data_IF_769560873448
#
_entry.id   IF_769560873448
#
_cell.length_a   1.000
_cell.length_b   1.000
_cell.length_c   1.000
_cell.angle_alpha   90.00
_cell.angle_beta   90.00
_cell.angle_gamma   90.00
#
_symmetry.space_group_name_H-M   'P 1'
#
loop_
_entity.id
_entity.type
_entity.pdbx_description
1 polymer ?
#
# COMPACT_ATOMS: atom_id res chain seq x y z
N UNK A 1 15.65 -9.76 4.64
CA UNK A 1 15.23 -10.93 3.95
C UNK A 1 16.06 -11.84 4.39
N UNK A 2 17.33 -12.03 4.11
CA UNK A 2 17.95 -13.01 4.34
C UNK A 2 18.34 -13.80 6.02
N UNK A 3 18.28 -13.39 6.80
CA UNK A 3 18.08 -13.69 8.28
C UNK A 3 16.19 -14.05 8.17
N UNK A 4 15.69 -13.85 8.17
CA UNK A 4 14.25 -14.33 7.97
C UNK A 4 14.11 -15.78 7.64
N UNK A 5 14.94 -15.52 6.25
CA UNK A 5 14.95 -16.79 5.14
C UNK A 5 15.58 -18.28 6.09
N UNK A 6 16.70 -17.67 7.30
CA UNK A 6 17.62 -18.76 7.28
C UNK A 6 16.54 -19.67 8.26
N UNK A 7 15.70 -18.97 9.50
CA UNK A 7 14.96 -19.75 10.29
C UNK A 7 13.92 -20.85 9.32
N UNK A 8 13.62 -20.39 8.13
CA UNK A 8 12.54 -21.08 7.09
C UNK A 8 13.18 -22.05 6.53
N UNK A 9 13.98 -21.79 5.88
CA UNK A 9 14.90 -22.82 4.97
C UNK A 9 14.82 -24.46 5.60
N UNK A 10 15.07 -24.73 6.88
CA UNK A 10 14.92 -26.08 7.90
C UNK A 10 13.54 -27.04 7.56
N UNK A 11 12.59 -25.82 7.76
CA UNK A 11 11.71 -26.62 7.63
C UNK A 11 11.27 -26.66 6.10
N UNK A 12 11.51 -25.92 5.28
CA UNK A 12 10.79 -26.28 4.15
C UNK A 12 11.88 -27.48 2.75
N UNK A 13 12.93 -27.60 3.63
CA UNK A 13 14.16 -28.66 2.53
C UNK A 13 13.58 -28.60 1.19
N UNK A 14 13.08 -27.58 0.77
CA UNK A 14 13.79 -27.40 -0.56
C UNK A 14 14.50 -26.11 -0.84
N UNK A 15 14.61 -25.86 -2.21
CA UNK A 15 14.88 -24.54 -2.97
C UNK A 15 13.98 -23.98 -3.05
N UNK A 16 13.88 -22.88 -3.01
CA UNK A 16 12.67 -21.43 -3.27
C UNK A 16 13.19 -20.67 -4.34
N UNK A 17 11.98 -20.39 -5.01
CA UNK A 17 11.97 -19.38 -6.37
C UNK A 17 12.18 -17.98 -5.33
N UNK A 18 12.49 -17.16 -6.25
CA UNK A 18 12.79 -15.72 -5.47
C UNK A 18 11.18 -15.11 -4.87
N UNK A 19 10.29 -15.76 -5.90
CA UNK A 19 8.59 -15.35 -5.39
C UNK A 19 8.67 -15.62 -3.95
N UNK A 20 8.79 -17.29 -4.01
CA UNK A 20 8.71 -18.12 -2.45
C UNK A 20 9.60 -16.96 -1.65
N UNK A 21 10.76 -16.66 -1.70
CA UNK A 21 11.77 -15.94 -0.73
C UNK A 21 11.23 -15.08 -0.20
N UNK A 22 10.66 -13.87 -1.29
CA UNK A 22 9.42 -12.69 -0.96
C UNK A 22 8.62 -12.88 -0.15
N UNK A 23 7.72 -13.78 -0.40
CA UNK A 23 6.75 -14.31 0.44
C UNK A 23 6.93 -14.70 1.64
N UNK A 24 7.70 -15.91 2.39
CA UNK A 24 8.18 -16.27 3.09
C UNK A 24 9.10 -15.09 4.30
N UNK A 25 9.70 -14.56 3.75
CA UNK A 25 9.96 -12.97 4.49
C UNK A 25 9.37 -12.28 4.67
N UNK A 26 7.91 -12.38 4.32
CA UNK A 26 6.75 -11.05 4.91
C UNK A 26 5.95 -12.00 5.50
N UNK A 27 5.82 -13.00 6.11
CA UNK A 27 5.26 -13.96 7.16
C UNK A 27 5.08 -13.39 8.48
N UNK A 28 3.90 -12.90 8.83
CA UNK A 28 3.52 -11.89 10.03
C UNK A 28 4.23 -13.46 10.93
N UNK A 29 4.72 -12.81 12.22
CA UNK A 29 5.70 -13.50 12.95
C UNK A 29 4.75 -14.68 13.80
N UNK A 30 3.50 -14.58 13.57
CA UNK A 30 2.73 -15.62 14.51
C UNK A 30 2.50 -17.00 14.03
N UNK A 31 2.91 -17.08 13.00
CA UNK A 31 2.94 -18.17 12.19
C UNK A 31 3.84 -18.72 11.41
N UNK A 32 5.17 -18.88 12.03
CA UNK A 32 6.70 -18.80 11.26
C UNK A 32 7.49 -19.99 10.65
N UNK A 33 6.65 -21.07 10.98
CA UNK A 33 7.14 -22.72 10.89
C UNK A 33 6.58 -23.39 10.18
N UNK A 34 5.55 -23.12 9.24
CA UNK A 34 5.13 -24.64 8.24
C UNK A 34 5.37 -24.37 6.92
N UNK A 35 4.87 -25.16 6.33
CA UNK A 35 4.78 -25.15 4.77
C UNK A 35 3.21 -25.13 4.47
N UNK A 36 3.12 -23.92 3.44
CA UNK A 36 1.85 -23.62 2.90
C UNK A 36 1.46 -24.63 1.77
N UNK A 37 0.55 -25.12 1.58
CA UNK A 37 0.11 -25.65 0.24
C UNK A 37 -0.51 -24.51 -0.15
N UNK A 38 -0.48 -24.15 -1.84
CA UNK A 38 -0.76 -23.48 -2.77
C UNK A 38 -1.84 -23.61 -3.13
N UNK A 39 -2.89 -22.54 -3.02
CA UNK A 39 -4.41 -23.02 -2.99
C UNK A 39 -5.02 -23.17 -2.17
N UNK A 40 -4.68 -23.97 -0.86
CA UNK A 40 -5.66 -24.40 0.17
C UNK A 40 -5.17 -23.18 1.69
N UNK A 41 -3.94 -23.02 1.84
CA UNK A 41 -4.03 -22.58 2.51
C UNK A 41 -4.07 -20.77 2.59
N UNK A 42 -4.64 -19.73 3.92
CA UNK A 42 -4.72 -18.58 4.37
C UNK A 42 -3.06 -18.16 4.97
N UNK A 43 -2.71 -17.21 4.44
CA UNK A 43 -1.31 -16.84 4.82
C UNK A 43 -1.61 -15.58 5.69
N UNK A 44 -1.23 -15.08 6.64
CA UNK A 44 -1.05 -13.48 7.29
C UNK A 44 0.53 -13.20 6.56
N UNK A 45 0.66 -11.28 6.06
CA UNK A 45 1.63 -11.43 5.83
C UNK A 45 1.81 -9.68 6.66
N UNK A 46 3.51 -9.33 6.71
CA UNK A 46 3.46 -7.95 6.95
C UNK A 46 3.92 -7.15 5.76
N UNK A 47 3.42 -6.47 4.83
CA UNK A 47 3.73 -5.64 3.89
C UNK A 47 4.97 -4.92 4.71
N UNK A 48 5.90 -4.05 3.33
CA UNK A 48 6.78 -3.36 3.81
C UNK A 48 6.41 -1.57 3.84
N UNK A 49 5.15 -1.98 2.93
CA UNK A 49 4.28 -0.16 2.75
C UNK A 49 2.48 -0.47 1.99
N UNK A 50 2.08 0.12 2.15
CA UNK A 50 1.16 0.17 1.45
C UNK A 50 0.17 1.54 0.79
N UNK A 51 0.00 1.35 -0.39
CA UNK A 51 -0.19 2.35 -1.44
C UNK A 51 -2.09 3.00 -1.42
N UNK A 52 -2.47 3.79 -1.18
CA UNK A 52 -3.80 4.30 -1.12
C UNK A 52 -4.41 5.24 -2.29
N UNK A 53 -5.07 4.72 -3.18
CA UNK A 53 -5.59 5.94 -4.57
C UNK A 53 -6.72 6.63 -3.66
N UNK A 54 -7.39 7.54 -4.02
CA UNK A 54 -8.25 8.97 -3.52
C UNK A 54 -9.32 8.12 -3.73
N UNK A 55 -9.57 7.60 -4.27
CA UNK A 55 -11.64 6.96 -4.53
C UNK A 55 -11.71 6.16 -3.76
N UNK A 56 -10.87 4.93 -2.97
CA UNK A 56 -10.86 3.97 -2.19
C UNK A 56 -10.02 4.42 -0.80
N UNK A 57 -9.28 4.86 -0.10
CA UNK A 57 -8.66 6.14 0.06
C UNK A 57 -9.76 6.02 1.20
N UNK A 58 -10.81 7.00 1.14
CA UNK A 58 -12.05 7.43 2.17
C UNK A 58 -12.64 6.49 2.44
N UNK A 59 -12.57 5.22 2.09
CA UNK A 59 -13.90 4.13 2.79
C UNK A 59 -12.29 3.59 4.03
N UNK A 60 -11.17 3.33 3.22
CA UNK A 60 -9.95 2.67 4.30
C UNK A 60 -9.94 3.86 5.34
N UNK A 61 -9.76 4.92 4.99
CA UNK A 61 -9.48 5.64 6.08
C UNK A 61 -10.61 6.17 7.16
N UNK A 62 -11.87 5.97 6.92
CA UNK A 62 -13.32 5.99 7.73
C UNK A 62 -12.92 4.51 8.28
N UNK A 63 -12.89 3.33 7.97
CA UNK A 63 -12.51 2.21 8.66
C UNK A 63 -11.51 2.23 9.60
N UNK A 64 -10.28 2.94 9.12
CA UNK A 64 -9.15 2.87 10.30
C UNK A 64 -9.55 3.74 11.11
N UNK A 65 -10.25 5.00 11.22
CA UNK A 65 -10.65 5.63 11.97
C UNK A 65 -11.86 5.62 13.45
N UNK A 66 -11.99 4.98 12.47
CA UNK A 66 -13.37 3.61 13.28
C UNK A 66 -12.96 2.72 14.21
N UNK A 67 -11.57 2.41 13.70
CA UNK A 67 -10.77 1.23 14.40
C UNK A 67 -10.14 1.60 15.72
N UNK A 68 -10.11 3.31 16.07
CA UNK A 68 -9.64 3.80 17.17
C UNK A 68 -7.99 4.01 17.15
N UNK A 69 -7.80 3.25 16.23
CA UNK A 69 -5.74 3.40 16.06
C UNK A 69 -5.62 4.89 16.25
N UNK A 70 -4.10 5.42 16.55
CA UNK A 70 -3.76 6.80 17.00
C UNK A 70 -2.73 6.78 15.52
N UNK A 71 -2.18 5.83 15.09
CA UNK A 71 -1.09 5.69 13.99
C UNK A 71 -0.94 4.44 12.90
N UNK A 72 -0.99 4.65 11.41
CA UNK A 72 -0.93 3.25 10.73
C UNK A 72 0.17 2.58 11.57
N UNK A 73 0.29 1.11 11.74
CA UNK A 73 1.32 0.18 11.82
C UNK A 73 2.38 0.13 10.61
N UNK A 74 2.26 0.09 9.27
CA UNK A 74 3.03 0.17 8.09
C UNK A 74 2.99 1.49 7.46
N UNK A 75 4.21 1.67 7.14
CA UNK A 75 4.45 2.84 6.09
C UNK A 75 3.15 3.04 5.49
N UNK A 76 2.29 4.12 5.21
CA UNK A 76 1.35 4.44 4.31
C UNK A 76 1.64 5.63 3.32
N UNK A 77 0.64 5.53 2.25
CA UNK A 77 0.75 6.52 1.50
C UNK A 77 -0.75 6.90 0.42
N UNK A 78 -1.09 8.49 0.85
CA UNK A 78 -2.27 8.66 0.05
C UNK A 78 -1.95 8.97 -1.19
N UNK A 79 -2.74 8.56 -2.58
CA UNK A 79 -2.42 9.35 -3.41
C UNK A 79 -3.42 9.80 -4.78
N UNK A 80 -3.54 11.01 -5.06
CA UNK A 80 -4.44 11.84 -5.60
C UNK A 80 -4.49 11.70 -6.98
N UNK A 81 -4.83 10.62 -7.68
CA UNK A 81 -4.63 10.27 -9.28
C UNK A 81 -5.79 10.21 -9.89
N UNK A 82 -6.82 9.26 -9.33
CA UNK A 82 -7.85 8.70 -9.89
C UNK A 82 -9.29 9.70 -10.09
N UNK A 83 -9.61 10.97 -9.47
CA UNK A 83 -10.41 11.31 -9.61
C UNK A 83 -9.88 12.81 -10.63
N UNK A 84 -8.89 12.59 -11.13
CA UNK A 84 -8.76 13.54 -12.51
C UNK A 84 -9.11 12.82 -13.73
N UNK A 85 -9.73 13.46 -14.40
CA UNK A 85 -10.03 13.11 -15.37
C UNK A 85 -9.48 13.80 -16.75
N UNK A 86 -8.62 13.27 -17.80
CA UNK A 86 -7.60 13.76 -18.58
C UNK A 86 -8.55 14.04 -19.82
N UNK A 87 -8.95 15.33 -19.87
CA UNK A 87 -9.80 15.46 -20.77
C UNK A 87 -8.92 16.98 -21.93
N UNK A 88 -8.74 17.67 -21.70
CA UNK A 88 -8.22 19.30 -22.11
C UNK A 88 -7.03 19.20 -22.44
N UNK A 89 -6.18 18.66 -20.82
CA UNK A 89 -4.76 18.70 -20.52
C UNK A 89 -4.69 19.19 -19.09
N UNK A 90 -3.43 19.33 -18.86
CA UNK A 90 -3.19 18.80 -17.08
C UNK A 90 -3.79 20.18 -16.47
N UNK A 91 -3.21 21.96 -17.08
CA UNK A 91 -3.76 22.76 -16.02
C UNK A 91 -5.34 22.84 -16.17
N UNK A 92 -6.29 22.55 -17.15
CA UNK A 92 -7.62 22.74 -17.27
C UNK A 92 -7.95 21.18 -16.38
N UNK A 93 -7.43 20.48 -16.40
CA UNK A 93 -7.87 19.36 -15.61
C UNK A 93 -8.05 19.41 -14.49
N UNK A 94 -7.07 20.03 -13.82
CA UNK A 94 -6.46 19.85 -12.47
C UNK A 94 -7.20 20.82 -11.46
N UNK A 95 -7.68 21.99 -12.20
CA UNK A 95 -8.61 22.93 -12.18
C UNK A 95 -9.79 22.49 -11.98
N UNK A 96 -10.43 21.60 -12.46
CA UNK A 96 -12.00 21.16 -12.69
C UNK A 96 -11.83 20.17 -11.66
N UNK A 97 -10.91 19.12 -11.10
CA UNK A 97 -10.66 18.16 -10.30
C UNK A 97 -10.65 18.69 -9.00
N UNK A 98 -9.79 19.77 -8.70
CA UNK A 98 -9.80 20.46 -7.39
C UNK A 98 -10.82 21.19 -7.18
N UNK A 99 -11.70 21.91 -8.23
CA UNK A 99 -12.99 22.17 -7.28
C UNK A 99 -13.81 21.27 -7.56
N UNK A 100 -14.40 20.54 -8.00
CA UNK A 100 -15.15 18.93 -7.99
C UNK A 100 -15.20 17.99 -6.95
N UNK A 101 -14.13 17.94 -6.64
CA UNK A 101 -13.91 17.27 -5.48
C UNK A 101 -12.70 17.93 -4.32
N UNK A 102 -12.80 19.06 -3.99
CA UNK A 102 -11.81 19.85 -2.66
C UNK A 102 -12.53 18.84 -1.24
N UNK A 103 -13.51 18.60 -1.29
CA UNK A 103 -13.56 18.18 0.10
C UNK A 103 -13.02 16.48 0.21
N UNK A 104 -13.45 16.04 -0.91
CA UNK A 104 -12.58 14.61 -0.75
C UNK A 104 -11.19 14.86 -0.81
N UNK A 105 -10.47 15.50 -1.51
CA UNK A 105 -8.65 15.86 -1.45
C UNK A 105 -8.64 16.64 0.58
N UNK A 106 -9.19 17.43 0.40
CA UNK A 106 -9.26 17.99 1.95
C UNK A 106 -9.03 16.84 2.89
N UNK A 107 -10.09 16.31 2.85
CA UNK A 107 -10.66 15.13 3.75
C UNK A 107 -9.26 14.57 3.99
N UNK A 108 -8.74 13.69 2.66
CA UNK A 108 -8.01 12.83 2.76
C UNK A 108 -6.28 13.01 3.05
N UNK A 109 -6.00 14.47 3.23
CA UNK A 109 -5.18 15.12 3.26
C UNK A 109 -5.19 15.45 4.75
N UNK A 110 -5.74 15.74 5.25
CA UNK A 110 -6.06 16.24 6.55
C UNK A 110 -6.30 14.88 7.47
N UNK A 111 -6.55 13.77 7.24
CA UNK A 111 -6.47 12.52 7.65
C UNK A 111 -5.25 11.90 7.43
N UNK A 112 -4.56 12.10 6.26
CA UNK A 112 -3.13 11.90 6.04
C UNK A 112 -2.23 12.32 7.28
N UNK A 113 -2.32 13.36 7.40
CA UNK A 113 -1.32 14.21 8.31
C UNK A 113 -1.81 14.08 9.74
N UNK A 114 -2.81 13.64 10.74
CA UNK A 114 -3.80 13.40 11.79
C UNK A 114 -2.92 11.71 11.90
N UNK A 115 -2.66 11.07 10.76
CA UNK A 115 -2.53 9.40 11.14
C UNK A 115 -1.07 9.00 10.75
N UNK A 116 -0.24 10.07 10.25
CA UNK A 116 1.16 9.77 9.61
C UNK A 116 1.22 9.13 8.63
N UNK A 117 0.44 9.66 7.39
CA UNK A 117 0.27 8.85 6.55
C UNK A 117 0.68 9.99 5.43
N UNK A 118 1.50 9.86 4.39
CA UNK A 118 1.96 10.42 3.52
C UNK A 118 0.98 11.05 2.58
N UNK A 119 0.95 11.87 1.82
CA UNK A 119 -0.31 12.28 0.91
C UNK A 119 0.65 12.95 -0.48
N UNK A 120 0.27 12.71 -1.61
CA UNK A 120 0.70 12.89 -2.92
C UNK A 120 -0.86 13.59 -3.11
N UNK A 121 -0.74 14.93 -3.62
CA UNK A 121 -2.03 15.89 -3.79
C UNK A 121 -2.23 15.56 -5.31
N UNK A 122 -3.64 16.03 -5.92
CA UNK A 122 -3.53 16.21 -7.15
C UNK A 122 -2.53 16.82 -7.97
N UNK A 123 -2.18 16.09 -9.14
CA UNK A 123 -0.84 16.13 -9.93
C UNK A 123 0.22 15.83 -9.55
N UNK A 124 0.41 15.29 -8.70
CA UNK A 124 1.60 14.53 -8.10
C UNK A 124 2.07 13.33 -8.92
N UNK A 125 1.32 12.58 -9.86
CA UNK A 125 1.38 11.82 -10.77
C UNK A 125 0.38 10.76 -10.21
N UNK A 126 0.42 9.16 -11.42
CA UNK A 126 -0.43 8.32 -10.83
C UNK A 126 0.47 7.25 -10.06
N UNK A 127 -0.37 6.45 -9.40
CA UNK A 127 -0.07 5.94 -7.21
C UNK A 127 0.86 5.00 -8.07
N UNK A 128 0.63 4.27 -9.31
CA UNK A 128 1.47 2.65 -9.76
C UNK A 128 3.16 3.60 -10.18
N UNK A 129 3.17 4.65 -10.73
CA UNK A 129 4.61 5.34 -11.21
C UNK A 129 5.30 6.19 -9.92
N UNK A 130 4.66 6.60 -9.02
CA UNK A 130 4.88 7.62 -7.83
C UNK A 130 5.73 6.53 -7.18
N UNK A 131 4.62 5.43 -6.80
CA UNK A 131 5.19 4.12 -5.48
C UNK A 131 6.48 3.41 -6.25
N UNK A 132 6.47 3.60 -7.67
CA UNK A 132 7.50 2.62 -8.26
C UNK A 132 8.86 3.52 -7.86
N UNK A 133 8.79 5.09 -8.65
CA UNK A 133 10.10 5.76 -8.91
C UNK A 133 10.77 6.08 -6.77
N UNK A 134 9.51 5.93 -6.30
CA UNK A 134 10.06 6.88 -4.90
C UNK A 134 10.09 5.32 -3.50
N UNK A 135 9.30 4.09 -3.91
CA UNK A 135 9.53 3.69 -2.35
C UNK A 135 9.71 2.04 -3.24
N UNK A 136 9.69 1.60 -3.96
CA UNK A 136 9.93 0.14 -4.74
C UNK A 136 11.45 0.32 -4.33
N UNK A 137 11.86 -1.41 -4.00
CA UNK A 137 13.25 -1.57 -3.69
C UNK A 137 12.76 -3.39 -4.15
N UNK A 138 14.13 -3.90 -4.57
CA UNK A 138 14.14 -5.26 -4.77
C UNK A 138 13.80 -6.56 -3.21
N UNK A 139 12.91 -6.79 -3.75
CA UNK A 139 12.51 -7.95 -2.49
C UNK A 139 11.44 -7.67 -1.89
N UNK A 140 11.08 -5.94 -2.12
CA UNK A 140 9.92 -5.65 -1.23
C UNK A 140 8.75 -5.61 -1.15
N UNK A 141 7.67 -5.95 -0.27
CA UNK A 141 6.19 -6.44 -0.22
C UNK A 141 5.38 -5.03 -0.59
N UNK A 142 4.75 -4.55 -1.62
CA UNK A 142 3.78 -3.90 -1.40
C UNK A 142 2.68 -3.70 -1.64
N UNK A 143 1.66 -3.28 -0.65
CA UNK A 143 0.03 -3.45 -0.43
C UNK A 143 -0.68 -2.12 -1.09
N UNK A 144 -1.51 -2.32 -2.37
CA UNK A 144 -2.25 -0.84 -2.78
C UNK A 144 -3.74 -1.22 -2.88
N UNK A 145 -4.42 -0.33 -2.56
CA UNK A 145 -6.12 -0.45 -3.14
C UNK A 145 -6.25 0.03 -4.56
N UNK A 146 -7.53 -0.76 -5.38
CA UNK A 146 -7.53 -0.34 -6.27
C UNK A 146 -9.20 -0.32 -6.89
N UNK A 147 -9.45 0.52 -7.36
CA UNK A 147 -10.53 0.88 -8.14
C UNK A 147 -11.54 -0.55 -9.10
#
# INVERSE_FOLDING_TARGET
MENRLQNIRPVLQKPLTLTEKILYSHLSESKTHTEFSRGKDYVFFSPDRVGLQDATAQMALLQFMMAGKEKVAVPSTVHCDHLIQAYEGANSDLKVANKNHKEVFDFLRTASQKYNIGFWGPGAGIIHQVVLENYAFPGGMMIGTDS
#
